data_IF_879674760986
#
_entry.id   IF_879674760986
#
_cell.length_a   1.000
_cell.length_b   1.000
_cell.length_c   1.000
_cell.angle_alpha   90.00
_cell.angle_beta   90.00
_cell.angle_gamma   90.00
#
_symmetry.space_group_name_H-M   'P 1'
#
loop_
_entity.id
_entity.type
_entity.pdbx_description
1 polymer ?
#
# COMPACT_ATOMS: atom_id res chain seq x y z
N UNK A 1 53.95 -17.63 5.25
CA UNK A 1 53.08 -16.69 4.75
C UNK A 1 52.00 -17.72 3.61
N UNK A 2 50.85 -17.57 4.05
CA UNK A 2 50.08 -17.89 3.48
C UNK A 2 48.96 -16.92 3.18
N UNK A 3 48.36 -17.24 1.84
CA UNK A 3 47.69 -15.82 0.97
C UNK A 3 46.25 -16.35 1.83
N UNK A 4 45.33 -15.60 2.72
CA UNK A 4 44.26 -16.07 3.24
C UNK A 4 43.02 -15.95 2.20
N UNK A 5 41.79 -16.47 2.17
CA UNK A 5 40.88 -16.65 0.87
C UNK A 5 40.06 -14.89 1.14
N UNK A 6 40.00 -14.54 -0.24
CA UNK A 6 39.04 -13.43 -0.62
C UNK A 6 37.62 -14.11 -0.17
N UNK A 7 36.97 -13.63 1.08
CA UNK A 7 35.61 -14.00 1.23
C UNK A 7 34.79 -12.82 0.23
N UNK A 8 34.20 -13.30 -0.78
CA UNK A 8 33.19 -12.83 -1.36
C UNK A 8 32.26 -12.84 -1.25
N UNK A 9 32.03 -11.66 -0.28
CA UNK A 9 30.62 -11.84 0.78
C UNK A 9 29.38 -11.59 -0.61
N UNK A 10 28.11 -12.07 0.17
CA UNK A 10 27.09 -11.91 -0.64
C UNK A 10 26.60 -10.35 -0.95
N UNK A 11 26.56 -9.99 -2.43
CA UNK A 11 26.78 -8.58 -2.42
C UNK A 11 24.74 -8.35 -1.75
N UNK A 12 24.89 -6.48 -1.54
CA UNK A 12 23.60 -6.53 -1.06
C UNK A 12 21.81 -6.62 -2.04
N UNK A 13 21.36 -7.94 -1.86
CA UNK A 13 20.35 -8.14 -2.48
C UNK A 13 19.29 -6.98 -2.76
N UNK A 14 19.22 -6.47 -3.50
CA UNK A 14 18.58 -5.01 -3.67
C UNK A 14 16.81 -5.39 -4.55
N UNK A 15 16.59 -5.24 -3.13
CA UNK A 15 14.78 -6.02 -3.57
C UNK A 15 14.23 -4.34 -3.66
N UNK A 16 13.14 -4.56 -4.91
CA UNK A 16 12.62 -3.40 -5.45
C UNK A 16 11.29 -2.37 -4.55
N UNK A 17 12.02 -1.68 -3.85
CA UNK A 17 11.57 -0.23 -3.18
C UNK A 17 10.02 -0.40 -3.43
N UNK A 18 8.87 -0.09 -2.74
CA UNK A 18 7.88 0.89 -2.68
C UNK A 18 7.59 1.87 -4.19
N UNK A 19 7.69 1.16 -4.63
CA UNK A 19 7.05 1.45 -6.02
C UNK A 19 7.45 2.88 -7.01
N UNK A 20 8.04 4.04 -6.57
CA UNK A 20 8.99 4.34 -7.29
C UNK A 20 9.84 5.77 -6.18
N UNK A 21 11.11 5.44 -6.35
CA UNK A 21 12.29 5.73 -5.52
C UNK A 21 12.44 6.88 -5.65
N UNK A 22 11.37 7.93 -6.18
CA UNK A 22 11.69 9.49 -6.04
C UNK A 22 10.19 9.81 -5.34
N UNK A 23 9.45 9.57 -5.20
CA UNK A 23 8.04 9.95 -4.51
C UNK A 23 7.84 10.05 -2.91
N UNK A 24 8.61 9.04 -1.82
CA UNK A 24 9.18 9.36 -0.52
C UNK A 24 10.46 10.11 -0.56
N UNK A 25 10.91 11.21 1.23
CA UNK A 25 11.74 11.58 1.51
C UNK A 25 12.15 11.13 3.09
N UNK A 26 12.76 10.20 4.02
CA UNK A 26 12.76 10.20 4.85
C UNK A 26 13.67 10.68 5.02
N UNK A 27 13.54 11.73 6.88
CA UNK A 27 14.48 12.57 7.47
C UNK A 27 14.50 11.56 8.56
N UNK A 28 15.81 11.32 9.27
CA UNK A 28 15.66 10.82 10.70
C UNK A 28 16.69 11.53 11.67
N UNK A 29 15.97 11.87 12.77
CA UNK A 29 16.91 12.67 13.94
C UNK A 29 16.44 11.43 14.88
N UNK A 30 17.64 11.87 15.92
CA UNK A 30 17.53 11.20 17.35
C UNK A 30 16.11 11.03 18.04
N UNK A 31 15.33 11.85 18.17
CA UNK A 31 14.17 11.92 18.58
C UNK A 31 12.99 11.26 17.47
N UNK A 32 13.46 11.78 16.43
CA UNK A 32 12.38 11.45 15.26
C UNK A 32 12.87 10.74 13.97
N UNK A 33 11.32 9.79 13.09
CA UNK A 33 11.74 9.53 12.16
C UNK A 33 10.59 9.76 11.57
N UNK A 34 10.68 10.70 10.86
CA UNK A 34 10.05 11.05 9.07
C UNK A 34 9.70 10.93 7.70
N UNK A 35 9.13 9.89 7.80
CA UNK A 35 8.80 9.51 6.08
C UNK A 35 7.97 10.61 5.55
N UNK A 36 8.49 11.07 4.58
CA UNK A 36 7.01 12.10 3.70
C UNK A 36 7.16 11.47 2.78
N UNK A 37 6.08 11.33 1.53
CA UNK A 37 5.57 11.35 0.57
C UNK A 37 4.13 12.06 -0.54
N UNK A 38 4.17 11.48 -1.46
CA UNK A 38 2.74 11.28 -2.31
C UNK A 38 2.71 10.22 -2.49
N UNK A 39 1.10 9.95 -2.53
CA UNK A 39 0.49 8.42 -3.29
C UNK A 39 -0.91 8.64 -3.55
N UNK A 40 -0.64 8.47 -5.54
CA UNK A 40 -2.19 8.31 -5.93
C UNK A 40 -2.78 6.46 -5.96
N UNK A 41 -3.72 6.46 -5.46
CA UNK A 41 -4.57 5.54 -5.61
C UNK A 41 -4.75 5.56 -7.31
N UNK A 42 -4.07 4.65 -8.18
CA UNK A 42 -5.06 4.63 -9.43
C UNK A 42 -6.01 3.58 -9.67
N UNK A 43 -7.26 3.74 -9.78
CA UNK A 43 -8.42 2.62 -9.64
C UNK A 43 -8.10 1.80 -11.18
N UNK A 44 -7.42 0.93 -10.93
CA UNK A 44 -7.71 0.22 -11.51
C UNK A 44 -8.53 -1.50 -11.91
N UNK A 45 -9.05 -1.41 -10.70
CA UNK A 45 -9.55 -2.50 -10.04
C UNK A 45 -11.23 -2.48 -11.17
N UNK A 46 -11.12 -1.43 -12.10
CA UNK A 46 -12.57 -1.30 -13.04
C UNK A 46 -12.25 -1.79 -14.37
N UNK A 47 -11.28 -2.36 -14.81
CA UNK A 47 -10.23 -2.85 -15.71
C UNK A 47 -10.95 -4.49 -15.81
N UNK A 48 -10.71 -4.82 -14.36
CA UNK A 48 -11.62 -6.28 -14.64
C UNK A 48 -13.44 -6.12 -15.22
N UNK A 49 -14.08 -5.64 -14.70
CA UNK A 49 -15.29 -5.38 -15.04
C UNK A 49 -15.26 -4.92 -16.41
N UNK A 50 -14.57 -3.67 -17.41
CA UNK A 50 -14.49 -3.51 -18.16
C UNK A 50 -14.25 -4.66 -19.60
N UNK A 51 -13.12 -5.64 -19.01
CA UNK A 51 -12.61 -7.04 -19.79
C UNK A 51 -14.15 -7.70 -19.61
N UNK A 52 -14.51 -8.19 -18.61
CA UNK A 52 -15.88 -9.04 -18.75
C UNK A 52 -16.78 -8.63 -19.68
N UNK A 53 -17.34 -7.19 -19.60
CA UNK A 53 -18.17 -6.50 -20.36
C UNK A 53 -17.98 -6.72 -22.21
N UNK A 54 -16.24 -5.93 -22.17
CA UNK A 54 -16.11 -6.67 -23.39
C UNK A 54 -16.00 -7.93 -24.05
N UNK A 55 -15.90 -9.00 -23.44
CA UNK A 55 -15.71 -10.34 -23.95
C UNK A 55 -17.05 -10.61 -24.37
N UNK A 56 -18.39 -10.31 -23.02
CA UNK A 56 -19.56 -10.24 -23.60
C UNK A 56 -19.87 -9.97 -24.57
N UNK A 57 -19.86 -8.70 -25.05
CA UNK A 57 -19.78 -7.81 -25.95
C UNK A 57 -19.00 -8.56 -27.33
N UNK A 58 -17.82 -9.03 -27.15
CA UNK A 58 -17.37 -9.84 -28.59
C UNK A 58 -18.21 -11.15 -28.87
N UNK A 59 -18.37 -11.86 -28.15
CA UNK A 59 -19.11 -12.75 -27.79
C UNK A 59 -20.65 -12.65 -28.97
N UNK A 60 -21.34 -11.56 -28.09
CA UNK A 60 -22.82 -11.01 -29.01
C UNK A 60 -22.67 -10.74 -30.34
N UNK A 61 -21.40 -9.67 -30.32
CA UNK A 61 -21.41 -9.61 -31.97
C UNK A 61 -20.99 -10.56 -32.71
N UNK A 62 -20.22 -11.64 -31.97
CA UNK A 62 -19.98 -12.50 -33.08
C UNK A 62 -21.14 -13.71 -33.26
N UNK A 63 -21.62 -13.88 -32.27
CA UNK A 63 -23.07 -14.78 -32.66
C UNK A 63 -23.89 -14.16 -33.16
N UNK A 64 -24.46 -13.05 -33.77
CA UNK A 64 -25.23 -11.81 -34.07
C UNK A 64 -25.28 -11.81 -35.60
N UNK A 65 -23.77 -12.32 -35.88
CA UNK A 65 -22.88 -11.75 -37.48
C UNK A 65 -22.70 -10.52 -37.61
N UNK A 66 -22.74 -9.49 -36.58
CA UNK A 66 -22.63 -7.85 -36.52
C UNK A 66 -21.09 -7.38 -36.89
N UNK A 67 -20.54 -8.50 -37.26
CA UNK A 67 -19.15 -8.13 -38.35
C UNK A 67 -19.06 -6.70 -38.63
N UNK A 68 -19.89 -7.26 -39.81
CA UNK A 68 -19.84 -5.98 -41.05
C UNK A 68 -20.38 -4.59 -40.89
N UNK A 69 -21.48 -4.40 -39.30
CA UNK A 69 -22.49 -3.13 -38.82
C UNK A 69 -21.21 -2.66 -38.02
N UNK A 70 -21.24 -1.22 -38.42
CA UNK A 70 -20.35 0.30 -37.89
C UNK A 70 -20.53 0.24 -36.12
N UNK A 71 -21.94 -0.04 -36.10
CA UNK A 71 -22.32 -0.58 -34.33
C UNK A 71 -21.91 -1.18 -34.07
N UNK A 72 -21.14 -2.11 -34.18
CA UNK A 72 -20.86 -3.63 -33.45
C UNK A 72 -19.29 -2.82 -33.48
N UNK A 73 -18.62 -2.47 -34.06
CA UNK A 73 -17.22 -2.00 -33.87
C UNK A 73 -17.53 -0.76 -33.02
N UNK A 74 -18.35 -0.37 -33.25
CA UNK A 74 -18.63 1.31 -32.08
C UNK A 74 -18.32 0.79 -30.81
N UNK A 75 -19.91 -0.15 -30.34
CA UNK A 75 -19.91 -0.67 -28.93
C UNK A 75 -18.73 -1.19 -28.65
N UNK A 76 -17.68 -1.88 -29.45
CA UNK A 76 -16.43 -2.85 -28.89
C UNK A 76 -15.28 -2.05 -28.39
N UNK A 77 -15.31 -0.55 -29.10
CA UNK A 77 -14.00 0.27 -28.72
C UNK A 77 -15.17 1.29 -27.76
N UNK A 78 -15.86 1.55 -27.46
CA UNK A 78 -16.72 2.25 -26.53
C UNK A 78 -15.96 1.85 -24.81
N UNK A 79 -16.41 1.14 -24.61
CA UNK A 79 -15.67 -0.06 -23.50
C UNK A 79 -14.34 0.00 -23.20
N UNK A 80 -13.11 -0.25 -23.99
CA UNK A 80 -11.56 0.60 -23.91
C UNK A 80 -11.03 1.36 -23.13
N UNK A 81 -12.52 2.86 -24.11
CA UNK A 81 -12.17 4.08 -24.53
C UNK A 81 -13.10 4.78 -22.61
N UNK A 82 -13.93 3.89 -22.55
CA UNK A 82 -14.57 4.16 -21.44
C UNK A 82 -13.46 4.01 -20.01
N UNK A 83 -13.08 2.82 -20.05
CA UNK A 83 -11.76 2.86 -19.04
C UNK A 83 -10.44 3.48 -19.00
N UNK A 84 -10.32 4.00 -20.33
CA UNK A 84 -8.96 4.71 -20.86
C UNK A 84 -9.63 5.97 -20.02
N UNK A 85 -10.60 6.55 -20.11
CA UNK A 85 -10.67 8.24 -19.70
C UNK A 85 -11.32 7.97 -18.03
N UNK A 86 -11.55 6.76 -17.77
CA UNK A 86 -11.62 6.74 -16.03
C UNK A 86 -10.41 6.55 -15.15
N UNK A 87 -9.07 5.79 -16.42
CA UNK A 87 -8.60 5.75 -15.72
C UNK A 87 -7.01 7.04 -15.84
N UNK A 88 -7.89 7.70 -16.83
CA UNK A 88 -7.23 9.37 -17.09
C UNK A 88 -7.44 10.35 -16.32
N UNK A 89 -8.50 10.52 -15.81
CA UNK A 89 -9.55 11.17 -14.43
C UNK A 89 -8.98 10.72 -13.28
N UNK A 90 -8.49 9.31 -12.98
CA UNK A 90 -7.90 8.85 -11.90
C UNK A 90 -6.32 9.41 -11.97
N UNK A 91 -5.45 9.62 -12.85
CA UNK A 91 -4.25 10.31 -13.01
C UNK A 91 -4.35 11.98 -13.15
N UNK A 92 -5.34 12.79 -13.57
CA UNK A 92 -5.81 13.72 -12.89
C UNK A 92 -6.06 14.47 -11.55
N UNK A 93 -6.51 13.18 -10.75
CA UNK A 93 -6.85 13.61 -9.38
C UNK A 93 -5.24 13.61 -8.45
N UNK A 94 -5.83 15.10 -7.53
CA UNK A 94 -4.23 15.20 -6.90
C UNK A 94 -3.52 14.28 -5.99
N UNK A 95 -2.57 13.96 -6.07
CA UNK A 95 -1.45 13.34 -5.09
C UNK A 95 -2.05 13.20 -3.84
N UNK A 96 -2.55 12.59 -2.91
CA UNK A 96 -2.35 12.66 -1.24
C UNK A 96 -1.30 12.67 -0.66
N UNK A 97 -1.64 13.50 -0.03
CA UNK A 97 -0.15 13.55 1.04
C UNK A 97 -0.46 12.38 2.05
N UNK A 98 1.23 11.73 2.43
CA UNK A 98 1.25 10.52 2.74
C UNK A 98 2.53 11.51 3.83
N UNK A 99 2.60 11.49 5.06
CA UNK A 99 3.48 11.28 6.20
C UNK A 99 3.66 10.16 7.37
N UNK A 100 4.31 10.11 7.57
CA UNK A 100 4.26 8.70 8.75
C UNK A 100 5.32 9.29 10.06
N UNK A 101 5.29 9.74 10.59
CA UNK A 101 5.95 10.58 12.10
C UNK A 101 6.27 9.44 12.97
N UNK A 102 7.71 8.71 13.69
CA UNK A 102 7.96 7.62 14.74
C UNK A 102 8.15 9.30 15.71
N UNK A 103 8.37 9.20 16.81
CA UNK A 103 8.37 9.51 17.66
C UNK A 103 9.12 8.63 19.30
N UNK A 104 9.60 9.21 20.50
CA UNK A 104 9.61 8.27 21.82
C UNK A 104 8.00 8.52 22.25
N UNK A 105 6.91 9.48 21.80
CA UNK A 105 5.69 9.26 22.31
C UNK A 105 4.83 8.52 21.51
N UNK A 106 4.99 7.82 20.07
CA UNK A 106 3.99 7.17 19.32
C UNK A 106 4.51 7.18 18.10
N UNK A 107 3.02 6.62 17.07
CA UNK A 107 3.84 6.99 16.00
C UNK A 107 2.14 7.67 15.63
N UNK A 108 2.37 8.50 14.32
CA UNK A 108 1.53 9.55 13.97
C UNK A 108 1.38 9.43 12.70
N UNK A 109 0.10 9.05 11.41
CA UNK A 109 0.31 9.09 9.97
C UNK A 109 -1.06 9.82 9.49
N UNK A 110 -0.39 10.45 8.23
CA UNK A 110 -0.99 11.29 7.54
C UNK A 110 -1.39 11.15 6.53
N UNK A 111 -2.87 10.81 6.34
CA UNK A 111 -3.25 10.13 4.74
C UNK A 111 -4.19 11.07 4.10
N UNK A 112 -4.11 11.85 3.32
CA UNK A 112 -4.66 13.11 2.59
C UNK A 112 -4.95 14.52 3.88
N UNK A 113 -6.25 14.30 4.69
CA UNK A 113 -6.99 15.07 5.36
C UNK A 113 -6.86 14.41 6.62
N UNK A 114 -7.04 13.53 6.91
CA UNK A 114 -6.78 12.09 8.07
C UNK A 114 -5.13 12.30 8.83
N UNK A 115 -5.48 12.83 9.92
CA UNK A 115 -4.53 12.44 10.57
C UNK A 115 -4.45 11.51 11.61
N UNK A 116 -4.26 10.41 12.23
CA UNK A 116 -4.05 9.28 13.25
C UNK A 116 -2.86 9.35 14.21
N UNK A 117 -3.30 9.31 15.45
CA UNK A 117 -1.68 9.19 16.42
C UNK A 117 -2.19 7.68 17.24
N UNK A 118 -1.18 7.35 17.80
CA UNK A 118 -1.33 5.72 18.71
C UNK A 118 0.37 6.59 19.54
N UNK A 119 -0.46 6.34 20.53
CA UNK A 119 0.90 6.03 21.90
C UNK A 119 1.55 4.54 21.99
N UNK A 120 2.60 4.93 22.16
CA UNK A 120 3.69 3.97 22.25
C UNK A 120 2.83 2.93 23.49
N UNK A 121 2.46 3.64 24.49
CA UNK A 121 1.45 2.62 25.85
C UNK A 121 0.27 2.29 25.61
N UNK A 122 -0.05 2.77 24.71
CA UNK A 122 -1.22 1.91 24.01
C UNK A 122 -1.34 0.89 23.06
N UNK A 123 0.25 1.19 22.46
CA UNK A 123 0.28 -0.17 21.19
C UNK A 123 0.52 -1.37 21.66
N UNK A 124 -0.11 -2.51 21.83
CA UNK A 124 0.10 -3.73 22.18
C UNK A 124 1.79 -4.89 20.99
N UNK A 125 1.16 -3.92 20.15
CA UNK A 125 1.82 -4.80 18.83
C UNK A 125 1.96 -4.13 17.33
N UNK A 126 2.76 -3.63 16.70
CA UNK A 126 2.87 -3.20 15.46
C UNK A 126 3.35 -3.85 14.24
N UNK A 127 2.85 -4.04 13.19
CA UNK A 127 3.30 -5.16 12.19
C UNK A 127 3.08 -4.81 10.86
N UNK A 128 3.52 -5.28 9.86
CA UNK A 128 2.97 -5.52 8.47
C UNK A 128 2.34 -6.53 8.15
N UNK A 129 0.97 -6.05 7.70
CA UNK A 129 -0.14 -7.06 7.39
C UNK A 129 -0.93 -6.95 6.24
N UNK A 130 -1.42 -7.57 5.81
CA UNK A 130 -2.47 -8.02 4.77
C UNK A 130 -3.55 -7.28 4.86
N UNK A 131 -4.02 -6.15 4.74
CA UNK A 131 -4.90 -5.22 4.71
C UNK A 131 -6.41 -5.98 4.86
N UNK A 132 -7.42 -6.27 5.65
CA UNK A 132 -8.69 -6.55 5.65
C UNK A 132 -9.33 -4.53 5.42
N UNK A 133 -10.60 -4.99 4.89
CA UNK A 133 -11.27 -3.02 4.41
C UNK A 133 -12.74 -4.13 4.26
N UNK A 134 -13.58 -3.56 5.57
CA UNK A 134 -14.95 -4.43 5.62
C UNK A 134 -15.05 -6.02 5.05
N UNK A 135 -14.25 -6.40 5.99
CA UNK A 135 -13.87 -7.85 5.89
C UNK A 135 -13.66 -8.63 4.94
N UNK A 136 -12.86 -7.75 3.78
CA UNK A 136 -12.42 -8.45 2.87
C UNK A 136 -11.29 -8.23 2.80
N UNK A 137 -10.32 -9.28 1.88
CA UNK A 137 -8.79 -9.07 1.92
C UNK A 137 -8.76 -8.02 1.00
N UNK A 138 -7.69 -7.20 1.19
CA UNK A 138 -7.22 -6.06 -0.02
C UNK A 138 -6.11 -6.58 -0.14
N UNK A 139 -5.91 -6.29 -1.65
CA UNK A 139 -4.76 -6.55 -2.30
C UNK A 139 -3.26 -5.65 -2.19
N UNK A 140 -3.13 -5.19 -0.98
CA UNK A 140 -2.44 -4.78 -0.36
C UNK A 140 -1.75 -4.79 0.78
N UNK A 141 -0.45 -4.79 1.39
CA UNK A 141 -0.04 -4.61 2.74
C UNK A 141 0.08 -3.28 3.36
N UNK A 142 -0.66 -3.06 4.79
CA UNK A 142 -0.54 -2.24 5.32
C UNK A 142 0.53 -2.31 6.37
N UNK A 143 1.03 -1.09 7.39
CA UNK A 143 1.42 -0.87 8.30
C UNK A 143 0.11 -1.08 9.31
N UNK A 144 0.22 -1.64 10.17
CA UNK A 144 -0.86 -1.91 11.02
C UNK A 144 -0.65 -2.09 12.73
N UNK A 145 -1.51 -1.61 13.53
CA UNK A 145 -1.45 -1.09 14.82
C UNK A 145 -2.46 -2.16 15.80
N UNK A 146 -2.04 -2.85 16.49
CA UNK A 146 -2.69 -3.45 17.61
C UNK A 146 -2.88 -3.00 18.60
N UNK A 147 -3.79 -2.69 19.25
CA UNK A 147 -4.21 -1.29 20.38
C UNK A 147 -4.44 -2.18 21.83
N UNK A 148 -3.81 -2.03 23.15
CA UNK A 148 -4.67 -2.33 24.05
C UNK A 148 -6.18 -2.18 24.78
N UNK A 149 -6.77 -3.08 25.31
CA UNK A 149 -7.71 -2.39 25.51
C UNK A 149 -8.41 -1.42 26.37
N UNK A 150 -7.08 -0.61 27.21
CA UNK A 150 -7.17 0.87 27.72
C UNK A 150 -7.31 1.90 26.70
N UNK A 151 -7.05 1.62 25.20
CA UNK A 151 -6.51 2.25 24.28
C UNK A 151 -7.51 3.23 24.02
N UNK A 152 -7.35 4.41 23.94
CA UNK A 152 -8.03 5.76 23.29
C UNK A 152 -8.92 5.22 21.87
N UNK A 153 -10.37 5.04 22.03
CA UNK A 153 -10.68 4.42 20.38
C UNK A 153 -10.67 5.00 19.20
N UNK A 154 -9.98 4.43 18.25
CA UNK A 154 -9.97 5.70 17.05
C UNK A 154 -11.06 5.36 16.40
N UNK A 155 -10.91 6.21 15.01
CA UNK A 155 -12.64 6.51 14.60
C UNK A 155 -12.41 5.33 13.45
N UNK A 156 -13.80 4.18 13.91
CA UNK A 156 -14.05 3.27 13.08
C UNK A 156 -14.08 3.09 12.02
N UNK A 157 -12.96 4.08 10.75
CA UNK A 157 -13.07 4.29 9.65
C UNK A 157 -11.02 3.55 9.60
N UNK A 158 -10.51 3.62 10.28
CA UNK A 158 -8.88 2.76 10.88
C UNK A 158 -9.35 1.52 10.97
N UNK A 159 -10.33 0.92 11.48
CA UNK A 159 -10.20 -0.76 11.85
C UNK A 159 -10.13 -1.27 10.56
N UNK A 160 -8.78 -2.15 10.56
CA UNK A 160 -9.02 -3.01 9.58
C UNK A 160 -9.21 -4.48 9.88
N UNK A 161 -10.19 -4.76 10.88
CA UNK A 161 -10.73 -6.05 11.45
C UNK A 161 -9.47 -6.55 12.43
N UNK A 162 -10.69 -8.04 13.07
CA UNK A 162 -9.09 -8.88 14.42
C UNK A 162 -9.11 -7.87 15.38
N UNK A 163 -9.65 -6.38 15.38
CA UNK A 163 -8.64 -5.32 15.93
C UNK A 163 -7.63 -4.57 15.47
N UNK A 164 -7.04 -4.88 14.87
CA UNK A 164 -5.66 -3.91 13.93
C UNK A 164 -6.52 -2.52 13.16
N UNK A 165 -5.47 -1.74 13.27
CA UNK A 165 -5.76 -0.27 12.66
C UNK A 165 -4.34 -0.16 11.99
N UNK A 166 -5.38 0.74 10.68
CA UNK A 166 -4.31 1.24 9.78
C UNK A 166 -3.53 2.31 10.64
N UNK A 167 -2.19 1.89 10.21
CA UNK A 167 -0.88 3.20 10.27
C UNK A 167 -1.07 3.70 8.39
N UNK A 168 -0.38 2.92 7.69
CA UNK A 168 0.54 3.71 6.72
C UNK A 168 0.00 2.26 5.50
N UNK A 169 0.24 2.28 4.22
CA UNK A 169 0.07 1.39 2.92
C UNK A 169 1.46 1.47 2.94
N UNK A 170 1.80 -0.20 2.61
CA UNK A 170 2.98 -0.97 2.39
C UNK A 170 3.23 -1.38 0.58
N UNK A 171 2.10 -1.08 0.51
CA UNK A 171 1.87 -1.83 -1.29
C UNK A 171 1.51 -3.03 -1.48
N UNK A 172 1.79 -3.88 -2.64
CA UNK A 172 1.44 -5.05 -2.87
C UNK A 172 2.18 -5.84 -2.20
N UNK A 173 3.22 -5.34 -1.69
CA UNK A 173 4.79 -6.33 -0.73
C UNK A 173 4.59 -6.33 0.69
N UNK A 174 4.80 -7.69 1.74
CA UNK A 174 4.74 -7.33 2.76
C UNK A 174 6.18 -6.77 3.38
N UNK A 175 6.89 -5.80 2.47
CA UNK A 175 8.41 -5.39 3.15
C UNK A 175 7.67 -3.90 3.38
N UNK A 176 8.92 -3.27 3.94
CA UNK A 176 8.91 -1.85 4.42
C UNK A 176 10.34 -1.58 4.00
N UNK A 177 10.45 -0.23 3.86
CA UNK A 177 11.59 -0.14 3.37
C UNK A 177 12.69 -0.01 4.87
N UNK A 178 14.14 -1.03 4.46
CA UNK A 178 15.00 -1.33 5.37
C UNK A 178 15.00 0.43 6.70
N UNK A 179 14.98 1.76 6.49
CA UNK A 179 15.16 2.87 6.98
C UNK A 179 14.13 3.00 7.98
N UNK A 180 12.76 2.52 7.47
CA UNK A 180 11.74 2.28 8.42
C UNK A 180 11.26 1.18 9.32
N UNK A 181 11.91 0.32 8.92
CA UNK A 181 12.31 -1.06 9.61
C UNK A 181 13.28 -0.63 10.99
N UNK A 182 14.42 -0.25 10.45
CA UNK A 182 15.45 -0.01 11.51
C UNK A 182 14.28 1.43 12.24
N UNK A 183 14.12 2.33 12.20
CA UNK A 183 13.33 3.51 12.75
C UNK A 183 12.57 2.43 13.69
N UNK A 184 11.26 1.91 13.56
CA UNK A 184 10.51 0.97 14.15
C UNK A 184 11.30 -0.22 15.10
N UNK A 185 12.04 -0.36 14.90
CA UNK A 185 12.81 -1.42 15.75
C UNK A 185 13.67 -0.34 16.90
N UNK A 186 14.17 0.88 16.52
CA UNK A 186 14.18 1.84 17.59
C UNK A 186 13.16 2.19 18.68
N UNK A 187 12.27 2.64 17.77
CA UNK A 187 11.22 3.69 18.71
C UNK A 187 10.07 2.82 19.03
N UNK A 188 9.68 1.75 18.64
CA UNK A 188 8.49 0.71 18.89
C UNK A 188 8.82 -0.42 20.05
N UNK A 189 10.97 -0.63 19.75
CA UNK A 189 11.36 -1.80 20.76
C UNK A 189 10.33 -2.61 20.23
N UNK A 190 10.04 -3.67 21.51
CA UNK A 190 9.61 -5.05 21.27
C UNK A 190 8.16 -5.29 20.44
N UNK A 191 7.51 -4.23 20.46
CA UNK A 191 6.38 -3.74 19.97
C UNK A 191 6.32 -4.06 18.59
N UNK A 192 7.62 -4.13 18.02
CA UNK A 192 7.57 -4.06 16.43
C UNK A 192 7.68 -5.72 15.87
N UNK A 193 7.00 -6.09 15.50
CA UNK A 193 7.13 -7.35 14.55
C UNK A 193 7.45 -7.34 13.24
N UNK A 194 8.78 -7.99 12.79
CA UNK A 194 8.91 -7.24 11.20
C UNK A 194 8.38 -8.57 10.84
N UNK A 195 7.86 -8.43 9.65
CA UNK A 195 7.23 -9.17 8.74
C UNK A 195 8.24 -10.75 8.51
N UNK A 196 7.09 -11.54 8.92
CA UNK A 196 7.82 -13.04 8.56
C UNK A 196 7.47 -13.00 7.35
N UNK A 197 8.85 -12.96 6.47
CA UNK A 197 8.71 -13.75 5.03
C UNK A 197 7.94 -14.52 5.07
N UNK A 198 7.43 -14.46 4.60
CA UNK A 198 6.10 -15.69 3.52
C UNK A 198 7.51 -16.11 2.71
N UNK A 199 7.82 -16.94 2.59
CA UNK A 199 8.47 -17.97 1.63
C UNK A 199 7.56 -18.65 0.64
#
# INVERSE_FOLDING_TARGET
NGPGPDASGPGPFRLPRLSRPGDFTAERTADRYRLHGRSRSLPLAHWTAVGAIMGLTTVRVGVSGQWHEPVGWVSLAFWPFLGAVVTAVGFLRPRRRLELELTRDGVTSLFGRRRRSYQWRHIEEITVRRAIVRGRDARFHALQVRLLPDAPHPPRRSRMGGGWYFVLSTGPAPGVDPGLASALADFAGPRWTPPSGGR
#
